data_IF_960464723642
#
_entry.id   IF_960464723642
#
_cell.length_a   1.000
_cell.length_b   1.000
_cell.length_c   1.000
_cell.angle_alpha   90.00
_cell.angle_beta   90.00
_cell.angle_gamma   90.00
#
_symmetry.space_group_name_H-M   'P 1'
#
loop_
_entity.id
_entity.type
_entity.pdbx_description
1 polymer ?
#
# COMPACT_ATOMS: atom_id res chain seq x y z
N UNK A 1 17.88 -3.04 -4.58
CA UNK A 1 18.27 -1.67 -4.53
C UNK A 1 18.54 -1.37 -2.82
N UNK A 2 17.49 -1.91 -2.13
CA UNK A 2 18.12 -1.64 -0.44
C UNK A 2 19.20 -2.68 0.13
N UNK A 3 18.91 -3.77 -0.46
CA UNK A 3 20.30 -4.74 -0.10
C UNK A 3 21.82 -3.64 -0.46
N UNK A 4 21.99 -3.25 -1.75
CA UNK A 4 22.97 -2.40 -2.87
C UNK A 4 22.79 -1.24 -1.84
N UNK A 5 22.50 -0.61 -1.16
CA UNK A 5 22.34 0.70 -0.70
C UNK A 5 22.65 0.49 0.92
N UNK A 6 22.39 -0.24 1.32
CA UNK A 6 22.76 -0.65 3.02
C UNK A 6 24.80 -1.37 2.97
N UNK A 7 24.82 -2.27 1.96
CA UNK A 7 26.02 -2.31 1.83
C UNK A 7 27.55 -1.23 1.41
N UNK A 8 26.75 -0.63 0.21
CA UNK A 8 27.48 0.16 -0.66
C UNK A 8 27.26 1.52 -0.36
N UNK A 9 26.61 1.95 0.62
CA UNK A 9 26.38 3.44 0.52
C UNK A 9 26.09 3.82 2.18
N UNK A 10 25.32 3.34 2.89
CA UNK A 10 24.89 3.35 4.15
C UNK A 10 26.16 2.67 5.55
N UNK A 11 26.46 1.61 5.32
CA UNK A 11 27.36 0.43 6.02
C UNK A 11 28.41 1.44 6.13
N UNK A 12 29.25 1.93 4.85
CA UNK A 12 30.60 2.32 5.28
C UNK A 12 30.84 3.87 5.51
N UNK A 13 29.62 4.41 6.06
CA UNK A 13 29.21 5.88 6.65
C UNK A 13 28.82 6.03 8.22
N UNK A 14 28.29 4.26 8.68
CA UNK A 14 28.51 4.15 9.84
C UNK A 14 29.42 3.88 10.52
N UNK A 15 30.63 3.17 9.85
CA UNK A 15 32.05 2.92 10.55
C UNK A 15 32.00 1.77 11.31
N UNK A 16 33.13 1.36 11.86
CA UNK A 16 32.87 0.09 13.00
C UNK A 16 31.81 0.53 14.20
N UNK A 17 31.31 -0.27 14.55
CA UNK A 17 30.32 -0.05 15.57
C UNK A 17 31.82 -0.12 16.91
N UNK A 18 31.55 0.97 17.21
CA UNK A 18 32.28 1.36 18.79
C UNK A 18 30.82 1.23 20.06
N UNK A 19 30.86 0.50 21.42
CA UNK A 19 29.96 -0.15 22.29
C UNK A 19 30.57 1.11 22.86
N UNK A 20 29.48 2.10 23.03
CA UNK A 20 29.32 3.32 23.78
C UNK A 20 29.18 2.81 25.56
N UNK A 21 30.11 2.97 26.48
CA UNK A 21 30.03 2.92 27.87
C UNK A 21 28.13 3.35 27.98
N UNK A 22 27.33 2.49 28.89
CA UNK A 22 26.58 3.08 29.54
C UNK A 22 25.16 2.74 28.54
N UNK A 23 25.52 2.44 27.20
CA UNK A 23 24.09 1.83 26.44
C UNK A 23 24.07 0.25 26.41
N UNK A 24 23.22 -0.05 28.26
CA UNK A 24 23.07 -1.01 28.85
C UNK A 24 21.53 -1.07 29.48
N UNK A 25 20.56 -0.67 28.29
CA UNK A 25 19.68 -1.16 29.04
C UNK A 25 18.61 -2.46 28.80
N UNK A 26 18.65 -3.58 29.52
CA UNK A 26 18.57 -4.83 29.57
C UNK A 26 17.76 -5.43 27.88
N UNK A 27 18.03 -5.93 27.17
CA UNK A 27 17.60 -6.31 25.58
C UNK A 27 16.72 -7.54 26.57
N UNK A 28 15.68 -6.97 26.48
CA UNK A 28 14.31 -8.03 26.46
C UNK A 28 14.74 -9.15 25.07
N UNK A 29 15.25 -10.77 25.63
CA UNK A 29 15.43 -11.40 24.50
C UNK A 29 14.96 -11.55 23.37
N UNK A 30 14.97 -10.32 22.17
CA UNK A 30 14.49 -10.25 20.83
C UNK A 30 14.97 -11.53 20.16
N UNK A 31 15.90 -11.90 20.77
CA UNK A 31 16.00 -13.58 19.91
C UNK A 31 15.67 -14.45 21.04
N UNK A 32 14.80 -14.46 21.94
CA UNK A 32 14.34 -15.88 22.62
C UNK A 32 13.75 -16.87 21.93
N UNK A 33 13.80 -17.86 21.57
CA UNK A 33 13.00 -19.05 21.28
C UNK A 33 11.77 -19.24 21.45
N UNK A 34 11.06 -19.34 20.63
CA UNK A 34 9.61 -19.05 20.82
C UNK A 34 9.16 -19.94 21.79
N UNK A 35 8.23 -19.44 22.65
CA UNK A 35 7.81 -20.51 23.54
C UNK A 35 6.73 -21.70 22.99
N UNK A 36 6.81 -23.11 23.56
CA UNK A 36 5.58 -23.59 23.35
C UNK A 36 4.17 -23.29 23.07
N UNK A 37 3.97 -22.62 23.60
CA UNK A 37 2.49 -21.81 23.31
C UNK A 37 2.61 -21.39 22.27
N UNK A 38 3.99 -20.25 21.90
CA UNK A 38 3.76 -19.63 20.72
C UNK A 38 3.91 -20.79 19.67
N UNK A 39 4.63 -21.52 19.30
CA UNK A 39 5.03 -22.52 18.72
C UNK A 39 3.41 -23.58 18.18
N UNK A 40 3.14 -23.64 19.13
CA UNK A 40 1.29 -23.97 19.77
C UNK A 40 0.56 -23.27 18.68
N UNK A 41 0.40 -21.99 19.20
CA UNK A 41 -0.50 -21.04 18.31
C UNK A 41 0.11 -20.77 16.63
N UNK A 42 1.24 -20.71 16.34
CA UNK A 42 1.59 -20.71 14.70
C UNK A 42 1.03 -21.49 14.14
N UNK A 43 1.03 -23.17 14.28
CA UNK A 43 0.63 -24.28 14.05
C UNK A 43 -1.08 -24.25 14.27
N UNK A 44 -1.50 -23.77 14.89
CA UNK A 44 -3.37 -23.51 14.64
C UNK A 44 -3.42 -22.49 13.84
N UNK A 45 -2.70 -21.25 13.99
CA UNK A 45 -2.78 -20.16 13.21
C UNK A 45 -2.46 -20.88 11.20
N UNK A 46 -1.47 -21.74 10.74
CA UNK A 46 -1.23 -22.12 10.12
C UNK A 46 -2.14 -23.23 9.22
N UNK A 47 -2.99 -24.51 10.27
CA UNK A 47 -4.06 -24.50 9.90
C UNK A 47 -5.32 -23.82 9.69
N UNK A 48 -5.89 -22.71 10.30
CA UNK A 48 -6.51 -22.16 10.06
C UNK A 48 -6.37 -21.32 8.71
N UNK A 49 -5.47 -20.59 8.36
CA UNK A 49 -4.73 -20.47 7.18
C UNK A 49 -5.30 -21.49 6.09
N UNK A 50 -4.54 -22.28 6.34
CA UNK A 50 -4.92 -23.32 5.51
C UNK A 50 -6.20 -23.94 5.33
N UNK A 51 -6.97 -23.80 6.09
CA UNK A 51 -8.55 -24.56 6.29
C UNK A 51 -9.71 -22.72 5.04
N UNK A 52 -9.01 -21.97 5.85
CA UNK A 52 -9.56 -20.42 4.90
C UNK A 52 -9.06 -20.66 3.29
N UNK A 53 -7.97 -21.20 3.17
CA UNK A 53 -7.39 -21.29 1.31
C UNK A 53 -8.01 -22.03 1.59
N UNK A 54 -8.21 -23.54 1.79
CA UNK A 54 -8.91 -24.81 1.17
C UNK A 54 -9.94 -24.24 0.81
N UNK A 55 -10.93 -23.75 1.43
CA UNK A 55 -12.64 -22.89 1.64
C UNK A 55 -12.81 -22.38 0.44
N UNK A 56 -11.70 -21.36 0.37
CA UNK A 56 -11.68 -20.44 -1.00
C UNK A 56 -11.63 -20.85 -2.55
N UNK A 57 -10.33 -22.35 -2.32
CA UNK A 57 -9.80 -23.01 -3.36
C UNK A 57 -11.44 -23.61 -3.65
N UNK A 58 -11.94 -24.09 -2.52
CA UNK A 58 -13.13 -25.02 -2.90
C UNK A 58 -14.58 -24.15 -3.49
N UNK A 59 -14.45 -23.08 -3.41
CA UNK A 59 -15.87 -21.96 -3.54
C UNK A 59 -15.22 -21.76 -5.73
N UNK A 60 -13.94 -21.77 -5.45
CA UNK A 60 -14.07 -20.90 -7.16
C UNK A 60 -13.60 -22.43 -7.87
N UNK A 61 -13.41 -23.48 -7.21
CA UNK A 61 -12.79 -24.66 -8.49
C UNK A 61 -13.88 -25.62 -8.28
N UNK A 62 -14.86 -25.95 -7.15
CA UNK A 62 -15.68 -26.81 -7.00
C UNK A 62 -16.69 -26.90 -8.04
N UNK A 63 -17.90 -27.62 -8.17
CA UNK A 63 -19.07 -27.91 -9.11
C UNK A 63 -20.05 -27.01 -8.82
N UNK A 64 -20.25 -25.67 -9.73
CA UNK A 64 -21.74 -25.00 -9.56
C UNK A 64 -21.65 -23.65 -8.21
N UNK A 65 -19.98 -23.43 -8.37
CA UNK A 65 -19.71 -22.47 -6.79
C UNK A 65 -19.67 -21.13 -7.45
N UNK A 66 -19.89 -20.10 -6.18
CA UNK A 66 -20.84 -18.83 -6.65
C UNK A 66 -19.18 -18.12 -6.99
N UNK A 67 -18.03 -18.12 -6.98
CA UNK A 67 -16.77 -17.39 -7.28
C UNK A 67 -16.41 -17.28 -8.63
N UNK A 68 -16.95 -18.09 -9.16
CA UNK A 68 -16.42 -18.38 -10.80
C UNK A 68 -17.70 -18.39 -11.76
N UNK A 69 -17.98 -17.36 -12.32
CA UNK A 69 -18.83 -17.01 -13.60
C UNK A 69 -18.29 -18.41 -14.52
N UNK A 70 -18.79 -19.56 -14.34
CA UNK A 70 -18.70 -20.18 -15.22
C UNK A 70 -19.93 -20.88 -16.09
N UNK A 71 -20.96 -19.94 -15.56
CA UNK A 71 -22.31 -20.22 -16.42
C UNK A 71 -22.75 -20.01 -18.08
N UNK A 72 -23.82 -20.17 -18.34
CA UNK A 72 -24.18 -20.20 -20.05
C UNK A 72 -24.27 -18.86 -20.16
N UNK A 73 -22.92 -18.73 -21.14
CA UNK A 73 -22.97 -17.38 -22.38
C UNK A 73 -21.52 -16.71 -21.60
N UNK A 74 -20.83 -17.07 -20.28
CA UNK A 74 -19.32 -16.83 -20.50
C UNK A 74 -18.52 -17.54 -21.13
N UNK A 75 -18.75 -19.00 -22.33
CA UNK A 75 -17.43 -19.28 -22.74
C UNK A 75 -16.51 -18.62 -23.37
N UNK A 76 -16.75 -17.44 -23.89
CA UNK A 76 -15.96 -16.61 -24.71
C UNK A 76 -14.96 -15.62 -23.55
N UNK A 77 -15.67 -15.65 -22.38
CA UNK A 77 -15.04 -14.07 -21.80
C UNK A 77 -13.39 -15.58 -21.17
N UNK A 78 -12.57 -14.34 -21.03
CA UNK A 78 -11.26 -14.32 -20.12
C UNK A 78 -11.35 -15.05 -19.06
N UNK A 79 -10.59 -16.16 -18.54
CA UNK A 79 -10.02 -16.78 -17.08
C UNK A 79 -10.59 -15.40 -16.00
N UNK A 80 -9.97 -14.18 -16.35
CA UNK A 80 -9.96 -13.04 -15.31
C UNK A 80 -11.60 -12.80 -14.93
N UNK A 81 -12.21 -12.56 -16.07
CA UNK A 81 -13.80 -12.07 -16.25
C UNK A 81 -14.55 -12.62 -15.47
N UNK A 82 -13.82 -14.22 -15.58
CA UNK A 82 -14.95 -15.67 -14.59
C UNK A 82 -14.88 -15.60 -13.72
N UNK A 83 -13.73 -15.16 -13.29
CA UNK A 83 -13.06 -14.82 -11.84
C UNK A 83 -13.70 -13.66 -10.86
N UNK A 84 -14.24 -12.81 -11.58
CA UNK A 84 -14.66 -11.92 -11.39
C UNK A 84 -15.49 -12.06 -9.79
N UNK A 85 -15.80 -12.48 -9.51
CA UNK A 85 -16.52 -12.59 -8.45
C UNK A 85 -15.58 -12.81 -6.91
N UNK A 86 -14.64 -14.08 -7.86
CA UNK A 86 -13.42 -14.58 -6.47
C UNK A 86 -12.74 -12.92 -6.03
N UNK A 87 -12.18 -12.44 -7.26
CA UNK A 87 -11.81 -10.98 -7.05
C UNK A 87 -12.51 -10.13 -6.22
N UNK A 88 -13.59 -9.47 -6.19
CA UNK A 88 -14.59 -9.13 -5.09
C UNK A 88 -14.35 -9.35 -4.04
N UNK A 89 -14.48 -11.04 -3.55
CA UNK A 89 -14.34 -11.93 -2.55
C UNK A 89 -12.94 -11.53 -1.88
N UNK A 90 -12.16 -10.88 -2.11
CA UNK A 90 -10.82 -10.83 -1.80
C UNK A 90 -10.61 -10.17 -0.74
N UNK A 91 -11.24 -9.28 -0.44
CA UNK A 91 -11.31 -8.53 0.71
C UNK A 91 -11.73 -9.21 1.98
N UNK A 92 -13.23 -9.85 1.39
CA UNK A 92 -13.87 -10.76 2.38
C UNK A 92 -13.04 -11.82 3.20
N UNK A 93 -12.19 -12.51 1.98
CA UNK A 93 -11.73 -13.71 2.28
C UNK A 93 -10.22 -13.22 3.15
N UNK A 94 -9.95 -12.08 3.00
CA UNK A 94 -8.52 -11.60 3.53
C UNK A 94 -8.69 -11.19 5.40
N UNK A 95 -10.34 -10.75 5.32
CA UNK A 95 -10.96 -10.83 6.77
C UNK A 95 -11.19 -12.23 7.53
N UNK A 96 -11.45 -12.85 6.93
CA UNK A 96 -11.70 -14.44 7.33
C UNK A 96 -10.58 -14.60 7.95
N UNK A 97 -9.49 -14.82 6.62
CA UNK A 97 -8.15 -15.47 6.91
C UNK A 97 -7.59 -15.07 8.10
N UNK A 98 -7.02 -13.77 8.63
CA UNK A 98 -6.44 -12.72 9.42
C UNK A 98 -7.51 -13.28 10.60
N UNK A 99 -9.01 -13.16 11.10
CA UNK A 99 -9.28 -13.31 12.28
C UNK A 99 -9.29 -14.79 12.71
N UNK A 100 -9.54 -15.47 11.36
CA UNK A 100 -9.63 -17.07 12.13
C UNK A 100 -7.92 -17.30 12.34
N UNK A 101 -6.70 -16.79 11.67
CA UNK A 101 -5.28 -17.37 12.25
C UNK A 101 -5.78 -16.39 13.58
N UNK A 102 -5.91 -15.09 13.58
CA UNK A 102 -5.13 -14.68 14.73
C UNK A 102 -6.03 -15.23 16.03
N UNK A 103 -7.47 -15.54 15.57
CA UNK A 103 -8.06 -16.03 16.79
C UNK A 103 -7.56 -17.86 17.06
N UNK A 104 -7.36 -18.45 16.19
CA UNK A 104 -6.73 -19.59 15.99
C UNK A 104 -5.33 -19.44 17.36
N UNK A 105 -4.33 -19.09 16.39
CA UNK A 105 -3.21 -18.42 16.80
C UNK A 105 -3.55 -18.01 18.77
N UNK A 106 -3.99 -17.03 18.81
CA UNK A 106 -4.52 -17.00 20.03
C UNK A 106 -5.58 -17.12 21.24
N UNK A 107 -6.19 -18.20 20.94
CA UNK A 107 -6.82 -19.48 21.69
C UNK A 107 -5.70 -20.31 22.10
N UNK A 108 -4.84 -20.71 20.99
CA UNK A 108 -4.10 -21.58 21.61
C UNK A 108 -2.55 -21.44 21.89
N UNK A 109 -2.06 -19.41 22.02
CA UNK A 109 -0.77 -19.31 22.62
C UNK A 109 -1.61 -18.78 24.59
N UNK A 110 -2.51 -19.12 24.32
CA UNK A 110 -3.62 -18.22 25.71
C UNK A 110 -3.61 -16.82 25.80
N UNK A 111 -3.42 -16.39 24.65
CA UNK A 111 -3.93 -15.09 24.75
C UNK A 111 -5.00 -14.49 24.69
N UNK A 112 -5.91 -14.91 23.94
CA UNK A 112 -7.48 -14.75 23.75
C UNK A 112 -7.88 -16.54 24.10
N UNK A 113 -8.48 -15.89 25.72
CA UNK A 113 -9.53 -16.90 26.56
C UNK A 113 -10.50 -17.08 26.29
N UNK A 114 -11.51 -16.07 26.13
CA UNK A 114 -12.89 -15.70 25.85
C UNK A 114 -13.29 -15.38 24.51
N UNK A 115 -14.44 -14.94 24.45
CA UNK A 115 -14.86 -14.30 23.39
C UNK A 115 -15.07 -12.58 22.96
N UNK A 116 -15.02 -12.94 24.45
CA UNK A 116 -15.32 -11.10 25.10
C UNK A 116 -13.68 -10.34 24.66
N UNK A 117 -12.65 -10.89 25.17
CA UNK A 117 -11.50 -10.77 24.90
C UNK A 117 -11.03 -10.47 23.33
N UNK A 118 -11.56 -11.12 22.58
CA UNK A 118 -11.49 -11.42 21.37
C UNK A 118 -12.28 -10.14 20.92
N UNK A 119 -13.76 -10.00 21.25
CA UNK A 119 -14.56 -8.31 21.09
C UNK A 119 -13.71 -7.18 21.34
N UNK A 120 -13.11 -7.39 22.19
CA UNK A 120 -12.27 -6.12 23.26
C UNK A 120 -11.15 -5.95 22.33
N UNK A 121 -10.55 -6.74 21.88
CA UNK A 121 -9.47 -6.43 20.34
C UNK A 121 -9.82 -5.84 19.85
N UNK A 122 -10.54 -6.75 19.01
CA UNK A 122 -11.39 -5.87 17.72
C UNK A 122 -12.48 -4.43 18.09
N UNK A 123 -12.63 -4.14 19.64
CA UNK A 123 -13.13 -3.00 19.44
C UNK A 123 -11.80 -1.52 19.88
N UNK A 124 -10.68 -2.20 20.25
CA UNK A 124 -9.43 -1.19 20.38
C UNK A 124 -9.17 -1.29 19.14
N UNK A 125 -8.82 -2.11 18.14
CA UNK A 125 -8.68 -1.69 16.62
C UNK A 125 -9.65 -0.96 15.58
N UNK A 126 -10.87 -0.87 16.20
CA UNK A 126 -11.90 0.03 15.45
C UNK A 126 -11.60 1.51 16.13
N UNK A 127 -11.26 1.60 17.68
CA UNK A 127 -11.04 2.79 18.10
C UNK A 127 -9.69 4.05 17.26
N UNK A 128 -8.72 2.58 17.06
CA UNK A 128 -7.41 3.27 15.92
C UNK A 128 -8.12 3.91 14.83
N UNK A 129 -8.84 2.85 14.12
CA UNK A 129 -9.91 3.71 12.83
C UNK A 129 -10.68 4.65 12.90
N UNK A 130 -10.92 5.03 13.99
CA UNK A 130 -11.89 6.41 14.32
C UNK A 130 -11.60 7.52 13.42
N UNK A 131 -10.01 7.97 13.48
CA UNK A 131 -9.90 9.27 12.82
C UNK A 131 -10.01 9.16 11.13
N UNK A 132 -9.30 7.57 10.88
CA UNK A 132 -10.05 7.34 9.14
C UNK A 132 -10.79 7.27 9.23
N UNK A 133 -12.23 7.19 9.54
CA UNK A 133 -13.85 6.95 9.35
C UNK A 133 -14.15 8.91 9.70
N UNK A 134 -13.59 9.67 10.77
CA UNK A 134 -14.05 10.97 10.63
C UNK A 134 -13.06 11.44 9.04
N UNK A 135 -11.78 11.10 8.49
CA UNK A 135 -11.56 11.80 7.47
C UNK A 135 -11.95 11.34 5.97
N UNK A 136 -12.48 9.99 5.95
CA UNK A 136 -12.84 9.39 4.76
C UNK A 136 -14.74 9.71 4.74
N UNK A 137 -15.25 10.21 6.19
CA UNK A 137 -16.70 10.95 5.61
C UNK A 137 -16.35 12.11 5.02
N UNK A 138 -15.39 13.30 5.65
CA UNK A 138 -15.30 14.43 5.06
C UNK A 138 -14.83 14.25 3.37
N UNK A 139 -14.35 13.44 3.11
CA UNK A 139 -13.42 13.13 1.45
C UNK A 139 -14.48 12.68 1.03
N UNK A 140 -15.29 11.31 1.25
CA UNK A 140 -16.44 11.47 0.76
C UNK A 140 -17.75 12.23 0.18
N UNK A 141 -17.83 13.36 1.10
CA UNK A 141 -18.49 14.39 1.11
C UNK A 141 -17.80 15.74 -0.18
N UNK A 142 -16.37 15.77 -0.45
CA UNK A 142 -15.65 16.47 -0.86
C UNK A 142 -15.90 15.87 -2.41
N UNK A 143 -15.52 14.39 -2.54
CA UNK A 143 -15.78 13.78 -3.58
C UNK A 143 -17.17 14.46 -4.51
N UNK A 144 -18.24 14.20 -3.59
CA UNK A 144 -19.49 13.93 -4.15
C UNK A 144 -19.76 15.57 -4.72
N UNK A 145 -19.14 16.45 -3.59
CA UNK A 145 -19.72 17.89 -4.06
C UNK A 145 -18.85 18.36 -5.41
N UNK A 146 -17.77 18.01 -5.58
CA UNK A 146 -17.00 18.42 -6.16
C UNK A 146 -17.07 17.17 -7.89
N UNK A 147 -17.87 16.16 -7.58
CA UNK A 147 -18.23 15.93 -9.00
C UNK A 147 -19.66 16.21 -9.33
N UNK A 148 -20.84 16.79 -7.81
CA UNK A 148 -21.71 17.28 -8.59
C UNK A 148 -21.66 19.02 -8.70
N UNK A 149 -20.55 19.53 -8.39
CA UNK A 149 -20.53 20.84 -9.37
C UNK A 149 -19.50 21.26 -10.59
N UNK A 150 -19.34 19.80 -11.08
CA UNK A 150 -18.52 19.40 -12.28
C UNK A 150 -17.01 20.30 -12.27
N UNK A 151 -16.52 20.95 -11.16
CA UNK A 151 -15.40 21.03 -10.91
C UNK A 151 -13.99 19.98 -10.93
N UNK A 152 -14.74 18.79 -11.05
CA UNK A 152 -13.53 17.66 -11.09
C UNK A 152 -13.19 17.57 -12.67
N UNK A 153 -14.87 17.40 -13.23
CA UNK A 153 -14.35 17.31 -14.79
C UNK A 153 -13.61 18.31 -15.27
N UNK A 154 -13.93 19.70 -14.85
CA UNK A 154 -13.31 21.13 -15.74
C UNK A 154 -11.88 21.21 -15.30
N UNK A 155 -11.61 20.77 -13.70
CA UNK A 155 -9.73 20.59 -13.46
C UNK A 155 -9.22 19.15 -13.72
N UNK A 156 -10.08 18.17 -14.52
CA UNK A 156 -9.02 17.16 -14.98
C UNK A 156 -9.00 17.50 -16.76
N UNK A 157 -10.19 18.12 -17.44
CA UNK A 157 -9.73 18.89 -18.75
C UNK A 157 -8.62 19.65 -18.89
N UNK A 158 -8.72 21.14 -17.76
CA UNK A 158 -7.75 21.59 -18.19
C UNK A 158 -6.33 21.02 -18.16
N UNK A 159 -6.88 20.26 -16.52
CA UNK A 159 -5.37 19.36 -16.25
C UNK A 159 -4.42 18.84 -17.46
N UNK A 160 -5.16 18.09 -18.08
CA UNK A 160 -4.94 17.25 -19.31
C UNK A 160 -4.75 18.14 -20.46
N UNK A 161 -5.05 18.83 -20.47
CA UNK A 161 -4.63 20.06 -21.93
C UNK A 161 -3.42 20.78 -21.42
N UNK A 162 -3.23 20.95 -20.32
CA UNK A 162 -1.75 21.74 -19.95
C UNK A 162 -1.12 20.70 -20.24
N UNK A 163 -0.63 19.33 -19.81
CA UNK A 163 -0.30 18.54 -19.88
C UNK A 163 0.33 17.97 -21.52
N UNK A 164 -0.51 17.87 -22.33
CA UNK A 164 -0.77 17.95 -23.82
C UNK A 164 -0.01 18.93 -24.52
N UNK A 165 -0.41 20.06 -23.82
CA UNK A 165 -0.07 21.27 -24.57
C UNK A 165 2.11 21.24 -24.24
N UNK A 166 2.05 20.85 -23.00
CA UNK A 166 3.47 20.59 -22.93
C UNK A 166 4.26 19.82 -23.52
N UNK A 167 4.07 18.82 -24.83
CA UNK A 167 4.43 18.39 -25.16
C UNK A 167 4.92 16.85 -24.87
N UNK A 168 4.71 16.70 -23.56
CA UNK A 168 5.54 16.02 -22.42
C UNK A 168 5.39 14.65 -23.20
N UNK A 169 6.04 13.37 -23.77
CA UNK A 169 6.13 11.65 -22.99
C UNK A 169 5.29 11.42 -22.48
N UNK A 170 4.21 10.54 -22.35
CA UNK A 170 3.13 10.13 -21.20
C UNK A 170 3.91 9.61 -19.94
N UNK A 171 4.80 8.67 -20.26
CA UNK A 171 6.44 8.40 -19.18
C UNK A 171 6.54 9.43 -18.17
N UNK A 172 6.96 10.09 -19.29
CA UNK A 172 7.72 11.83 -18.12
C UNK A 172 6.72 11.91 -17.52
N UNK A 173 5.22 12.37 -17.70
CA UNK A 173 4.46 12.63 -16.97
C UNK A 173 4.07 11.67 -15.75
N UNK A 174 3.86 10.56 -16.15
CA UNK A 174 3.96 10.08 -14.64
C UNK A 174 4.92 9.75 -13.87
N UNK A 175 6.26 9.47 -13.99
CA UNK A 175 6.90 9.81 -13.63
C UNK A 175 7.09 11.05 -12.74
N UNK A 176 6.64 12.30 -13.47
CA UNK A 176 6.26 13.50 -12.74
C UNK A 176 5.31 13.86 -11.90
N UNK A 177 4.28 12.20 -12.28
CA UNK A 177 3.28 11.96 -10.56
C UNK A 177 3.88 11.84 -9.65
N UNK A 178 4.84 10.48 -10.00
CA UNK A 178 5.47 9.86 -8.54
C UNK A 178 6.48 11.09 -8.07
N UNK A 179 7.05 11.76 -9.00
CA UNK A 179 8.08 12.80 -7.77
C UNK A 179 6.90 13.38 -6.93
N UNK A 180 6.06 14.23 -7.55
CA UNK A 180 4.99 14.79 -7.18
C UNK A 180 4.04 14.32 -5.95
N UNK A 181 3.80 12.98 -5.83
CA UNK A 181 3.32 12.68 -4.90
C UNK A 181 4.34 12.49 -3.88
N UNK A 182 5.81 11.90 -4.21
CA UNK A 182 6.86 11.86 -3.36
C UNK A 182 6.75 13.09 -2.60
N UNK A 183 6.70 14.60 -2.91
CA UNK A 183 7.01 15.35 -2.75
C UNK A 183 5.95 15.66 -1.84
N UNK A 184 4.37 15.68 -2.21
CA UNK A 184 3.47 15.92 -1.25
C UNK A 184 3.57 14.52 -0.11
N UNK A 185 4.41 13.58 -0.02
CA UNK A 185 4.14 13.00 1.39
C UNK A 185 4.86 13.04 2.42
N UNK A 186 6.26 14.27 2.14
CA UNK A 186 7.13 15.15 3.04
C UNK A 186 6.19 16.29 3.83
N UNK A 187 4.70 16.26 3.61
CA UNK A 187 3.99 17.28 4.53
C UNK A 187 2.55 16.45 4.61
N UNK A 188 2.35 15.53 4.30
CA UNK A 188 1.18 14.26 4.62
C UNK A 188 1.72 12.94 4.56
N UNK A 189 1.97 12.32 5.80
CA UNK A 189 2.44 11.18 5.47
C UNK A 189 1.12 10.18 5.65
N UNK A 190 0.12 10.56 5.65
CA UNK A 190 -1.11 9.44 5.79
C UNK A 190 -1.07 9.27 4.13
N UNK A 191 -1.11 8.27 3.40
CA UNK A 191 -1.42 7.82 2.13
C UNK A 191 -3.04 7.40 1.92
N UNK A 192 -4.06 7.09 2.96
CA UNK A 192 -5.08 7.17 2.72
C UNK A 192 -5.50 8.78 2.70
N UNK A 193 -5.19 9.83 3.43
CA UNK A 193 -5.34 11.29 3.33
C UNK A 193 -5.29 12.04 2.11
N UNK A 194 -3.86 11.98 1.58
CA UNK A 194 -3.21 11.94 -0.08
C UNK A 194 -4.26 11.70 -0.78
N UNK A 195 -4.19 10.01 -0.89
CA UNK A 195 -5.02 9.84 -1.60
C UNK A 195 -6.76 10.21 -2.25
N UNK A 196 -7.25 10.56 -0.99
CA UNK A 196 -8.59 11.46 -0.83
C UNK A 196 -8.74 12.17 -1.67
N UNK A 197 -7.36 13.38 -1.80
CA UNK A 197 -7.89 14.73 -2.09
C UNK A 197 -7.07 14.47 -3.01
N UNK A 198 -6.19 13.77 -3.84
CA UNK A 198 -5.80 13.83 -5.20
C UNK A 198 -6.55 12.92 -6.25
N UNK A 199 -6.97 11.56 -5.80
CA UNK A 199 -8.06 10.95 -6.97
C UNK A 199 -8.76 11.68 -7.56
N UNK A 200 -9.58 12.54 -6.65
CA UNK A 200 -10.66 12.69 -7.63
C UNK A 200 -10.54 13.93 -8.90
N UNK A 201 -8.90 14.19 -9.02
CA UNK A 201 -8.47 15.05 -9.65
C UNK A 201 -7.91 14.44 -10.45
N UNK A 202 -6.68 13.33 -9.82
CA UNK A 202 -5.49 13.13 -10.83
C UNK A 202 -6.07 12.27 -11.74
N UNK A 203 -6.99 10.94 -11.00
CA UNK A 203 -7.45 9.96 -11.69
C UNK A 203 -8.18 10.44 -13.32
N UNK A 204 -9.08 11.36 -13.40
CA UNK A 204 -9.84 11.94 -14.64
C UNK A 204 -9.19 12.61 -15.06
N UNK A 205 -7.71 12.92 -14.73
CA UNK A 205 -7.22 13.49 -15.82
C UNK A 205 -6.08 13.08 -16.54
N UNK A 206 -5.70 11.90 -15.71
CA UNK A 206 -4.81 10.65 -16.33
C UNK A 206 -5.78 9.66 -17.41
N UNK A 207 -6.63 10.03 -17.09
CA UNK A 207 -7.73 9.01 -18.16
C UNK A 207 -8.12 9.35 -19.38
N UNK A 208 -8.29 11.19 -19.17
CA UNK A 208 -7.92 11.89 -20.47
C UNK A 208 -7.00 11.75 -21.43
N UNK A 209 -5.97 11.32 -20.57
CA UNK A 209 -4.33 11.42 -21.26
C UNK A 209 -4.14 9.78 -21.83
N UNK A 210 -5.14 8.83 -21.63
CA UNK A 210 -4.98 7.14 -22.47
C UNK A 210 -4.32 6.37 -20.88
N UNK A 211 -4.07 6.59 -19.53
CA UNK A 211 -3.97 5.97 -18.86
C UNK A 211 -4.77 5.41 -18.27
N UNK A 212 -4.75 4.70 -17.83
CA UNK A 212 -5.73 3.73 -16.63
C UNK A 212 -5.86 4.24 -15.07
N UNK A 213 -7.18 3.72 -14.64
CA UNK A 213 -7.53 4.48 -13.12
C UNK A 213 -6.25 3.46 -12.16
N UNK A 214 -6.46 2.05 -12.16
CA UNK A 214 -4.97 1.38 -11.99
C UNK A 214 -3.75 2.30 -12.16
N UNK A 215 -3.13 2.26 -13.07
CA UNK A 215 -2.13 3.04 -13.32
C UNK A 215 -1.64 4.26 -12.95
N UNK A 216 -2.46 5.31 -12.58
CA UNK A 216 -2.66 6.29 -12.20
C UNK A 216 -2.37 6.03 -10.57
N UNK A 217 -3.22 5.04 -9.81
CA UNK A 217 -3.00 4.13 -8.59
C UNK A 217 -2.07 3.43 -8.23
N UNK A 218 -1.04 2.76 -9.24
CA UNK A 218 -0.22 2.66 -9.22
C UNK A 218 1.64 3.32 -9.08
N UNK A 219 1.11 4.70 -9.77
CA UNK A 219 2.19 5.75 -9.99
C UNK A 219 2.07 6.61 -8.73
N UNK A 220 0.43 6.74 -7.86
CA UNK A 220 0.85 7.21 -6.62
C UNK A 220 1.01 6.40 -5.57
N UNK A 221 0.83 4.99 -5.37
CA UNK A 221 1.96 4.24 -4.46
C UNK A 221 3.03 4.35 -4.64
N UNK A 222 3.70 4.16 -5.67
CA UNK A 222 5.34 4.26 -6.03
C UNK A 222 5.67 5.56 -5.20
N UNK A 223 5.31 6.73 -5.44
CA UNK A 223 5.55 8.26 -4.97
C UNK A 223 5.38 8.17 -3.27
N UNK A 224 4.08 7.60 -2.86
CA UNK A 224 4.03 7.79 -1.44
C UNK A 224 4.93 6.91 -0.86
N UNK A 225 5.33 5.02 -1.06
CA UNK A 225 6.45 4.56 -0.11
C UNK A 225 7.36 5.35 0.00
N UNK A 226 8.06 5.46 -1.68
CA UNK A 226 9.40 6.15 -1.82
C UNK A 226 10.07 7.25 -0.78
N UNK A 227 8.91 7.69 -0.12
CA UNK A 227 10.21 9.23 0.94
C UNK A 227 9.17 8.91 2.29
N UNK A 228 8.61 8.07 2.33
CA UNK A 228 7.83 7.74 3.43
C UNK A 228 8.71 7.64 4.74
N UNK A 229 10.25 6.80 4.54
CA UNK A 229 11.32 6.91 5.29
C UNK A 229 11.97 7.99 5.87
N UNK A 230 11.76 9.12 5.10
CA UNK A 230 12.30 10.56 5.34
C UNK A 230 11.27 11.56 5.84
N UNK A 231 10.37 11.71 5.99
CA UNK A 231 9.31 12.43 6.74
C UNK A 231 9.48 11.93 8.39
N UNK A 232 9.74 13.08 9.04
CA UNK A 232 9.61 12.98 9.95
C UNK A 232 8.05 13.28 10.80
N UNK A 233 7.19 13.95 9.85
CA UNK A 233 5.85 13.86 10.01
C UNK A 233 4.90 12.44 10.26
N UNK A 234 5.80 10.93 9.79
CA UNK A 234 5.44 9.48 9.88
C UNK A 234 5.06 9.59 11.45
N UNK A 235 4.49 9.00 11.89
CA UNK A 235 3.64 8.32 13.16
C UNK A 235 4.48 7.41 13.40
N UNK A 236 5.54 6.71 13.08
CA UNK A 236 6.71 5.77 13.60
C UNK A 236 7.92 6.27 13.66
N UNK A 237 7.91 7.62 13.40
CA UNK A 237 9.42 8.69 13.08
C UNK A 237 10.10 8.58 14.43
N UNK A 238 9.53 9.10 15.55
CA UNK A 238 9.95 8.73 16.98
C UNK A 238 10.19 7.52 17.61
N UNK A 239 9.38 6.59 17.23
CA UNK A 239 9.61 5.33 17.60
C UNK A 239 11.16 5.14 17.61
N UNK A 240 11.33 4.90 16.18
CA UNK A 240 12.35 4.61 15.24
C UNK A 240 13.65 5.30 15.71
N UNK A 241 13.83 6.87 15.91
CA UNK A 241 14.22 7.30 16.73
C UNK A 241 15.02 6.81 17.76
N UNK A 242 14.14 6.66 18.90
CA UNK A 242 13.94 6.04 20.06
C UNK A 242 15.21 4.60 20.13
N UNK A 243 14.60 3.95 18.78
CA UNK A 243 15.50 2.78 18.71
C UNK A 243 16.57 3.02 18.25
N UNK A 244 17.36 3.69 17.53
CA UNK A 244 18.43 4.25 16.69
C UNK A 244 19.29 4.73 18.21
N UNK A 245 18.95 5.79 18.94
CA UNK A 245 19.23 6.32 20.34
C UNK A 245 20.00 5.33 21.53
N UNK A 246 19.14 4.00 21.21
CA UNK A 246 19.26 3.11 22.03
C UNK A 246 20.87 2.03 22.17
N UNK A 247 21.15 2.86 20.63
CA UNK A 247 22.41 2.26 20.20
C UNK A 247 23.68 3.21 19.99
N UNK A 248 23.05 4.55 19.76
CA UNK A 248 23.99 6.10 20.06
C UNK A 248 22.99 6.99 19.96
N UNK A 249 23.35 7.29 21.85
CA UNK A 249 22.56 8.41 22.21
C UNK A 249 22.60 9.72 21.81
N UNK A 250 23.55 10.39 21.14
CA UNK A 250 23.45 11.57 20.25
C UNK A 250 22.84 10.88 18.90
N UNK A 251 22.21 10.70 18.38
CA UNK A 251 21.32 10.28 17.53
C UNK A 251 20.22 11.24 17.45
N UNK A 252 20.02 11.74 16.23
CA UNK A 252 19.11 12.78 16.23
C UNK A 252 18.11 12.27 15.24
N UNK A 253 17.20 13.42 14.74
CA UNK A 253 16.59 13.57 14.03
C UNK A 253 17.00 13.86 12.50
N UNK A 254 18.07 14.72 12.70
CA UNK A 254 19.00 14.71 11.15
C UNK A 254 19.40 13.33 10.76
N UNK A 255 20.09 12.89 12.15
CA UNK A 255 21.12 11.74 11.54
C UNK A 255 20.51 10.60 10.99
N UNK A 256 19.01 9.93 11.35
CA UNK A 256 17.85 9.50 10.75
C UNK A 256 17.97 9.77 9.45
N UNK A 257 17.16 10.88 9.25
CA UNK A 257 16.76 11.78 7.89
C UNK A 257 17.73 11.46 7.15
N UNK A 258 19.01 11.79 7.80
CA UNK A 258 20.64 12.05 6.52
C UNK A 258 20.67 10.55 5.89
N UNK A 259 20.90 9.48 7.00
CA UNK A 259 20.82 7.78 6.80
C UNK A 259 19.58 7.25 6.16
N UNK A 260 18.53 8.13 5.96
CA UNK A 260 17.29 7.43 5.03
C UNK A 260 17.30 8.37 3.88
N UNK A 261 17.64 9.05 3.65
CA UNK A 261 17.76 9.72 1.93
C UNK A 261 18.02 9.05 0.98
N UNK A 262 19.55 8.29 1.40
CA UNK A 262 19.75 7.76 0.29
C UNK A 262 18.70 6.54 -0.29
N UNK A 263 18.30 5.62 0.62
CA UNK A 263 17.41 4.71 0.68
C UNK A 263 15.75 5.39 -0.03
N UNK A 264 15.65 6.76 -0.07
CA UNK A 264 14.47 7.09 -0.21
C UNK A 264 14.53 7.37 -1.68
N UNK A 265 16.16 8.38 -2.19
CA UNK A 265 16.20 8.70 -3.48
C UNK A 265 16.55 7.29 -4.23
N UNK A 266 16.99 6.54 -3.90
CA UNK A 266 16.97 5.28 -4.83
C UNK A 266 15.49 4.44 -5.19
N UNK A 267 15.04 4.20 -3.99
CA UNK A 267 13.82 3.63 -3.97
C UNK A 267 12.76 4.28 -5.25
N UNK A 268 12.90 5.90 -4.99
CA UNK A 268 11.84 6.96 -5.52
C UNK A 268 12.73 6.63 -7.26
N UNK A 269 14.09 6.28 -7.56
CA UNK A 269 14.12 6.40 -8.93
C UNK A 269 13.79 5.26 -9.41
N UNK A 270 13.97 3.76 -9.01
CA UNK A 270 13.91 2.57 -9.12
C UNK A 270 12.18 2.49 -9.24
N UNK A 271 11.75 2.94 -8.60
CA UNK A 271 10.39 3.43 -8.52
C UNK A 271 9.59 4.30 -9.72
N UNK A 272 10.30 4.51 -9.92
CA UNK A 272 9.82 5.90 -11.49
C UNK A 272 10.22 5.24 -12.70
N UNK A 273 11.41 4.21 -12.97
CA UNK A 273 11.73 3.32 -13.96
C UNK A 273 10.89 2.22 -13.99
N UNK A 274 10.51 1.70 -12.56
CA UNK A 274 9.68 0.69 -13.01
C UNK A 274 8.31 1.04 -13.28
N UNK A 275 7.66 1.89 -13.11
CA UNK A 275 6.45 2.67 -13.89
C UNK A 275 6.79 3.07 -15.53
N UNK A 276 7.96 3.86 -15.81
CA UNK A 276 8.11 4.00 -16.72
C UNK A 276 8.41 2.57 -17.81
N UNK A 277 8.73 1.63 -17.31
CA UNK A 277 8.85 0.69 -17.97
C UNK A 277 7.91 -0.32 -18.15
N UNK A 278 6.93 -0.70 -16.98
CA UNK A 278 5.80 -1.20 -17.25
C UNK A 278 4.51 -0.28 -18.19
N UNK A 279 4.62 0.76 -18.42
CA UNK A 279 4.01 1.65 -19.57
C UNK A 279 4.40 1.71 -21.15
N UNK A 280 6.40 1.62 -20.83
CA UNK A 280 6.81 1.21 -22.10
C UNK A 280 6.15 -0.38 -22.59
N UNK A 281 6.33 -0.77 -21.94
CA UNK A 281 6.09 -2.81 -22.40
C UNK A 281 4.93 -2.43 -22.42
N UNK A 282 3.61 -1.79 -22.36
CA UNK A 282 2.16 -2.27 -22.10
C UNK A 282 2.24 -3.44 -21.01
N UNK A 283 2.66 -3.34 -20.11
CA UNK A 283 2.49 -4.73 -19.15
C UNK A 283 1.14 -4.72 -18.42
N UNK A 284 0.25 -5.35 -18.33
CA UNK A 284 -1.04 -4.97 -17.69
C UNK A 284 -0.24 -5.42 -16.01
N UNK A 285 -0.70 -4.46 -14.84
CA UNK A 285 -0.51 -4.10 -13.65
C UNK A 285 -1.07 -5.36 -13.10
N UNK A 286 -2.47 -5.64 -13.89
CA UNK A 286 -3.11 -7.16 -13.12
C UNK A 286 -3.87 -7.97 -13.70
N UNK A 287 -4.77 -9.02 -13.67
CA UNK A 287 -5.71 -9.55 -14.51
C UNK A 287 -6.75 -8.99 -14.60
N UNK A 288 -6.96 -8.35 -16.18
CA UNK A 288 -7.73 -7.51 -17.39
C UNK A 288 -7.55 -5.97 -16.76
N UNK A 289 -6.15 -5.51 -16.11
CA UNK A 289 -5.94 -4.23 -15.85
C UNK A 289 -4.69 -4.01 -16.53
N UNK A 290 -5.08 -3.52 -18.15
CA UNK A 290 -4.12 -2.84 -18.97
C UNK A 290 -3.52 -1.69 -18.28
N UNK A 291 -2.43 -1.10 -18.38
CA UNK A 291 -1.60 0.32 -17.90
C UNK A 291 -2.25 1.64 -18.60
N UNK A 292 -2.71 1.33 -19.60
CA UNK A 292 -2.88 2.28 -21.10
C UNK A 292 -4.87 1.79 -20.97
N UNK A 293 -5.30 2.96 -21.40
CA UNK A 293 -6.87 2.87 -21.87
C UNK A 293 -6.80 3.67 -23.34
N UNK A 294 -7.78 2.49 -23.91
CA UNK A 294 -8.38 3.09 -25.48
C UNK A 294 -8.94 4.85 -25.53
N UNK A 295 -8.26 5.54 -25.63
CA UNK A 295 -9.26 7.37 -25.68
C UNK A 295 -9.81 6.95 -26.71
N UNK A 296 -11.35 6.79 -26.93
CA UNK A 296 -12.41 6.79 -28.00
C UNK A 296 -12.23 7.97 -29.06
N UNK A 297 -12.26 8.08 -30.23
CA UNK A 297 -11.89 9.08 -31.09
C UNK A 297 -12.88 10.20 -30.37
N UNK A 298 -11.87 11.09 -30.75
CA UNK A 298 -12.86 12.49 -29.91
C UNK A 298 -14.02 12.99 -30.94
N UNK A 299 -14.84 12.64 -30.04
CA UNK A 299 -16.08 13.53 -31.00
C UNK A 299 -16.34 14.57 -31.30
N UNK A 300 -15.78 15.43 -32.55
CA UNK A 300 -15.62 16.79 -32.30
C UNK A 300 -17.36 16.96 -32.46
N UNK A 301 -17.53 18.15 -31.58
CA UNK A 301 -18.81 18.88 -31.39
C UNK A 301 -19.49 19.07 -32.54
#
# INVERSE_FOLDING_TARGET
VIWYVTDRVIEPRLGKWHHAPGAGIDVGDEDAPLTPEQKKGLRYAGLALLGVCLLWAFMTLGPGTPLLDDGPGTEGNPWYQKAGPFFRSLVAAFLILFLAAGWAYGAAANTINNHRDLVGMMTEAMKDLGYYLVLAFAAAHFVAMFNWSNLGLISAVHGAGAIQASGLPLPVVIGLIVLLTGLLNLFVGSASAKWALLAPVLVPMLMLLGVSPEGATAAYRVGDGATNIITPLMVYFPLILIFCQRWQKDFGLGSLTAMMIPYSVWLLLSGVILVALWMLFQLPLGPGAPFDIAIGPATTP
#
